data_IF_591102591086
#
_entry.id   IF_591102591086
#
_cell.length_a   1.000
_cell.length_b   1.000
_cell.length_c   1.000
_cell.angle_alpha   90.00
_cell.angle_beta   90.00
_cell.angle_gamma   90.00
#
_symmetry.space_group_name_H-M   'P 1'
#
loop_
_entity.id
_entity.type
_entity.pdbx_description
1 polymer ?
#
# COMPACT_ATOMS: atom_id res chain seq x y z
N UNK A 1 -23.43 6.96 6.65
CA UNK A 1 -24.02 6.38 5.06
C UNK A 1 -24.71 5.51 4.29
N UNK A 2 -24.66 4.17 5.33
CA UNK A 2 -24.98 2.92 4.94
C UNK A 2 -26.50 2.70 5.90
N UNK A 3 -26.33 3.53 6.82
CA UNK A 3 -27.68 3.31 7.80
C UNK A 3 -28.73 4.04 7.13
N UNK A 4 -28.28 4.89 5.75
CA UNK A 4 -29.62 5.57 5.49
C UNK A 4 -30.65 4.93 4.03
N UNK A 5 -29.88 3.67 3.43
CA UNK A 5 -30.12 3.03 2.29
C UNK A 5 -30.67 1.68 3.00
N UNK A 6 -30.64 1.11 4.11
CA UNK A 6 -30.96 -0.38 4.35
C UNK A 6 -31.35 -0.32 5.38
N UNK A 7 -33.09 0.70 6.11
CA UNK A 7 -33.54 0.59 7.23
C UNK A 7 -33.61 -0.70 7.79
N UNK A 8 -33.34 -2.32 7.49
CA UNK A 8 -33.82 -3.69 7.75
C UNK A 8 -32.72 -4.67 8.28
N UNK A 9 -31.32 -3.94 8.28
CA UNK A 9 -30.14 -4.80 8.54
C UNK A 9 -30.24 -5.03 10.02
N UNK A 10 -30.16 -5.78 10.46
CA UNK A 10 -30.47 -6.22 12.10
C UNK A 10 -28.82 -5.46 12.81
N UNK A 11 -29.10 -4.68 13.82
CA UNK A 11 -28.18 -4.00 14.31
C UNK A 11 -26.46 -4.98 15.04
N UNK A 12 -27.22 -6.08 15.05
CA UNK A 12 -25.88 -7.38 15.47
C UNK A 12 -25.04 -7.47 14.21
N UNK A 13 -25.66 -7.56 13.13
CA UNK A 13 -24.71 -7.89 12.26
C UNK A 13 -24.08 -6.77 11.48
N UNK A 14 -24.49 -5.57 11.82
CA UNK A 14 -23.37 -4.37 12.06
C UNK A 14 -22.17 -4.26 12.73
N UNK A 15 -22.85 -4.84 13.95
CA UNK A 15 -21.72 -4.72 14.88
C UNK A 15 -20.46 -5.74 15.01
N UNK A 16 -20.88 -6.85 14.09
CA UNK A 16 -20.00 -8.00 14.06
C UNK A 16 -19.41 -7.52 12.23
N UNK A 17 -19.74 -7.10 11.92
CA UNK A 17 -18.95 -6.18 10.74
C UNK A 17 -17.89 -5.17 10.85
N UNK A 18 -18.18 -4.52 11.76
CA UNK A 18 -17.71 -3.24 11.97
C UNK A 18 -16.51 -4.04 13.12
N UNK A 19 -16.36 -4.82 14.09
CA UNK A 19 -15.46 -5.57 15.04
C UNK A 19 -14.29 -6.13 14.08
N UNK A 20 -15.04 -6.74 12.49
CA UNK A 20 -14.19 -7.85 11.82
C UNK A 20 -13.52 -6.72 11.57
N UNK A 21 -13.85 -5.40 11.01
CA UNK A 21 -13.17 -4.46 10.23
C UNK A 21 -11.89 -3.79 11.14
N UNK A 22 -12.06 -3.75 11.74
CA UNK A 22 -11.04 -2.92 13.16
C UNK A 22 -10.17 -4.10 13.21
N UNK A 23 -10.40 -5.51 13.56
CA UNK A 23 -9.64 -6.65 13.10
C UNK A 23 -8.76 -6.62 12.43
N UNK A 24 -9.15 -6.78 11.13
CA UNK A 24 -8.43 -6.46 9.75
C UNK A 24 -7.41 -5.28 9.62
N UNK A 25 -8.12 -3.70 10.10
CA UNK A 25 -6.98 -2.80 10.27
C UNK A 25 -5.40 -2.66 11.06
N UNK A 26 -6.81 -3.45 12.50
CA UNK A 26 -5.41 -4.06 13.07
C UNK A 26 -4.42 -4.74 12.42
N UNK A 27 -4.86 -5.45 12.20
CA UNK A 27 -3.81 -6.47 12.03
C UNK A 27 -2.62 -6.22 10.10
N UNK A 28 -3.50 -4.97 9.26
CA UNK A 28 -2.62 -4.39 8.44
C UNK A 28 -1.62 -3.49 8.97
N UNK A 29 -2.16 -2.76 10.16
CA UNK A 29 -1.07 -1.77 10.55
C UNK A 29 -0.09 -2.73 11.43
N UNK A 30 -0.19 -4.24 12.18
CA UNK A 30 1.19 -4.76 12.49
C UNK A 30 1.89 -5.04 11.47
N UNK A 31 1.19 -6.07 10.27
CA UNK A 31 2.08 -5.86 8.91
C UNK A 31 3.03 -4.72 8.26
N UNK A 32 2.48 -3.64 8.36
CA UNK A 32 2.99 -2.42 8.02
C UNK A 32 4.36 -2.05 8.49
N UNK A 33 4.02 -1.81 9.99
CA UNK A 33 4.86 -1.82 11.63
C UNK A 33 6.64 -2.76 10.80
N UNK A 34 5.98 -4.24 11.13
CA UNK A 34 6.98 -5.29 10.72
C UNK A 34 7.68 -5.33 9.56
N UNK A 35 6.70 -4.88 8.55
CA UNK A 35 7.52 -5.27 6.99
C UNK A 35 8.58 -3.51 6.86
N UNK A 36 8.46 -2.60 7.59
CA UNK A 36 8.73 -1.47 7.55
C UNK A 36 9.69 -1.31 8.25
N UNK A 37 9.98 -1.94 9.79
CA UNK A 37 10.87 -2.33 10.65
C UNK A 37 12.00 -3.32 9.48
N UNK A 38 11.55 -4.44 9.17
CA UNK A 38 12.72 -5.26 8.44
C UNK A 38 13.03 -4.84 7.26
N UNK A 39 12.14 -3.99 6.33
CA UNK A 39 12.79 -2.94 5.74
C UNK A 39 14.14 -2.27 5.90
N UNK A 40 14.10 -1.67 6.94
CA UNK A 40 14.80 -0.59 8.13
C UNK A 40 16.12 -1.25 8.16
N UNK A 41 15.91 -2.06 8.80
CA UNK A 41 17.03 -3.12 9.19
C UNK A 41 17.91 -3.60 7.79
N UNK A 42 17.04 -3.90 6.57
CA UNK A 42 17.74 -4.75 5.83
C UNK A 42 18.70 -3.62 5.16
N UNK A 43 17.98 -2.28 4.85
CA UNK A 43 18.44 -0.97 4.48
C UNK A 43 19.90 -0.60 5.16
N UNK A 44 19.77 -0.65 6.78
CA UNK A 44 20.75 -0.61 7.25
C UNK A 44 22.18 -1.24 7.43
N UNK A 45 21.55 -2.82 7.36
CA UNK A 45 22.65 -4.13 7.38
C UNK A 45 23.31 -4.23 5.93
N UNK A 46 22.46 -3.82 4.81
CA UNK A 46 23.52 -3.84 3.23
C UNK A 46 23.62 -2.97 3.25
N UNK A 47 23.67 -1.58 3.48
CA UNK A 47 24.12 -0.37 3.45
C UNK A 47 25.31 -0.38 4.30
N UNK A 48 25.50 -0.36 4.91
CA UNK A 48 26.62 -0.60 6.16
C UNK A 48 27.55 -2.04 5.84
N UNK A 49 26.94 -3.12 5.35
CA UNK A 49 28.06 -4.41 4.79
C UNK A 49 28.56 -4.15 3.77
N UNK A 50 27.68 -3.55 2.94
CA UNK A 50 28.73 -3.82 1.11
C UNK A 50 28.98 -2.29 1.11
N UNK A 51 28.46 -1.26 1.44
CA UNK A 51 28.97 0.19 1.23
C UNK A 51 27.77 0.82 -0.46
N UNK A 52 26.95 0.15 -0.60
CA UNK A 52 26.25 -0.18 -1.21
C UNK A 52 25.48 1.57 -1.81
N UNK A 53 25.45 1.80 -2.29
CA UNK A 53 24.92 3.55 -2.27
C UNK A 53 23.34 3.48 -2.31
N UNK A 54 22.77 2.77 -3.15
CA UNK A 54 21.36 2.18 -3.15
C UNK A 54 20.51 2.30 -1.78
N UNK A 55 21.13 1.00 -1.21
CA UNK A 55 20.67 0.99 0.27
C UNK A 55 20.67 2.15 0.89
N UNK A 56 22.08 2.86 1.06
CA UNK A 56 22.43 4.04 1.50
C UNK A 56 21.32 5.38 1.51
N UNK A 57 21.21 5.44 0.11
CA UNK A 57 20.04 6.39 -0.27
C UNK A 57 18.74 6.18 0.32
N UNK A 58 18.23 5.06 0.57
CA UNK A 58 17.00 4.64 0.82
C UNK A 58 16.74 4.08 2.25
N UNK A 59 17.53 4.29 3.43
CA UNK A 59 17.71 4.83 4.57
C UNK A 59 16.80 5.89 5.29
N UNK A 60 16.96 7.55 4.64
CA UNK A 60 16.19 8.28 5.25
C UNK A 60 14.55 8.24 4.49
N UNK A 61 14.01 7.83 3.80
CA UNK A 61 12.69 7.87 3.18
C UNK A 61 11.68 6.08 4.30
N UNK A 62 12.58 5.49 4.23
CA UNK A 62 12.18 3.87 4.92
C UNK A 62 12.20 4.39 6.34
N UNK A 63 13.12 4.93 7.17
CA UNK A 63 13.32 6.03 8.56
C UNK A 63 11.91 6.46 8.62
N UNK A 64 11.55 7.66 7.41
CA UNK A 64 10.41 8.10 7.59
C UNK A 64 9.29 7.23 7.12
N UNK A 65 9.17 6.33 6.57
CA UNK A 65 8.03 5.44 6.74
C UNK A 65 7.92 4.20 7.72
N UNK A 66 8.91 4.18 8.29
CA UNK A 66 9.08 3.27 9.84
C UNK A 66 8.16 4.23 11.09
N UNK A 67 8.65 5.61 10.96
CA UNK A 67 7.76 6.24 11.86
C UNK A 67 6.87 6.41 11.31
N UNK A 68 5.96 6.69 10.34
CA UNK A 68 4.30 6.93 10.01
C UNK A 68 4.21 5.42 10.23
N UNK A 69 4.38 4.47 9.78
CA UNK A 69 3.91 3.27 10.43
C UNK A 69 3.85 3.47 11.97
N UNK A 70 4.59 3.54 13.17
CA UNK A 70 4.42 3.83 14.14
C UNK A 70 2.74 4.29 14.64
N UNK A 71 3.60 5.62 13.76
CA UNK A 71 2.02 6.59 14.31
C UNK A 71 0.74 5.58 13.52
N UNK A 72 0.37 5.26 12.83
CA UNK A 72 -0.43 4.43 12.51
C UNK A 72 -0.56 3.21 13.10
N UNK A 73 0.33 2.30 13.82
CA UNK A 73 -0.22 1.39 14.92
C UNK A 73 -0.89 2.03 16.31
N UNK A 74 -0.46 3.06 16.61
CA UNK A 74 -0.42 3.65 17.93
C UNK A 74 -1.95 4.91 17.45
N UNK A 75 -2.33 4.95 16.68
CA UNK A 75 -3.27 5.92 16.14
C UNK A 75 -4.66 4.39 16.43
N UNK A 76 -4.77 3.73 16.24
CA UNK A 76 -5.76 2.78 16.52
C UNK A 76 -5.51 2.61 17.93
N UNK A 77 -5.73 3.13 18.96
CA UNK A 77 -6.06 3.04 20.15
C UNK A 77 -6.55 4.23 20.69
N UNK A 78 -6.26 5.15 19.56
CA UNK A 78 -6.90 7.04 19.84
C UNK A 78 -7.82 7.07 19.26
N UNK A 79 -9.03 6.78 19.17
CA UNK A 79 -10.45 6.57 18.83
C UNK A 79 -10.95 6.91 17.28
N UNK A 80 -12.29 7.19 16.92
CA UNK A 80 -12.69 6.90 15.72
C UNK A 80 -12.16 8.01 14.50
N UNK A 81 -11.43 9.03 14.97
CA UNK A 81 -11.03 9.88 13.96
C UNK A 81 -9.74 9.11 13.41
N UNK A 82 -9.08 8.52 14.03
CA UNK A 82 -7.43 7.82 13.74
C UNK A 82 -8.09 6.49 12.91
N UNK A 83 -9.05 6.16 13.07
CA UNK A 83 -9.60 4.91 12.38
C UNK A 83 -9.85 5.07 11.35
N UNK A 84 -10.52 6.30 11.20
CA UNK A 84 -10.73 6.88 9.35
C UNK A 84 -9.60 7.15 8.97
N UNK A 85 -8.70 7.95 9.51
CA UNK A 85 -7.34 8.21 8.73
C UNK A 85 -6.72 6.80 8.48
N UNK A 86 -6.69 5.71 9.35
CA UNK A 86 -5.87 4.14 9.20
C UNK A 86 -6.92 3.59 7.81
N UNK A 87 -7.68 4.03 7.03
CA UNK A 87 -8.57 3.68 5.99
C UNK A 87 -7.93 3.81 4.91
N UNK A 88 -7.42 5.25 4.74
CA UNK A 88 -6.87 6.00 3.61
C UNK A 88 -5.43 5.92 3.62
N UNK A 89 -4.92 4.80 5.24
CA UNK A 89 -3.40 4.68 5.13
C UNK A 89 -2.86 4.13 3.82
N UNK A 90 -3.52 3.32 3.16
CA UNK A 90 -2.82 2.43 1.90
C UNK A 90 -2.22 3.93 1.03
N UNK A 91 -3.40 4.42 0.21
CA UNK A 91 -3.26 5.58 -0.99
C UNK A 91 -2.15 6.79 0.08
N UNK A 92 -2.66 6.93 1.01
CA UNK A 92 -2.10 8.39 1.65
C UNK A 92 -0.15 8.06 2.33
N UNK A 93 -0.01 6.47 2.37
CA UNK A 93 1.13 6.43 2.95
C UNK A 93 1.98 5.24 2.31
N UNK A 94 1.33 4.25 2.74
CA UNK A 94 2.13 2.90 1.64
C UNK A 94 2.91 3.18 0.46
N UNK A 95 1.37 3.21 -0.45
CA UNK A 95 1.79 3.60 -1.39
C UNK A 95 2.89 4.62 -2.14
N UNK A 96 2.91 5.74 -1.55
CA UNK A 96 3.79 7.32 -1.36
C UNK A 96 4.66 6.50 -1.21
N UNK A 97 5.29 6.26 -0.04
CA UNK A 97 6.43 5.92 0.73
C UNK A 97 7.43 4.49 -0.12
N UNK A 98 6.88 3.80 -0.36
CA UNK A 98 7.38 2.81 -1.48
C UNK A 98 7.65 3.22 -2.68
N UNK A 99 6.45 4.21 -3.42
CA UNK A 99 7.29 4.89 -4.53
C UNK A 99 8.55 5.64 -4.25
N UNK A 100 9.04 5.99 -3.22
CA UNK A 100 9.56 7.24 -2.84
C UNK A 100 10.92 6.46 -2.45
N UNK A 101 10.48 5.31 -1.75
CA UNK A 101 11.92 4.78 -1.59
C UNK A 101 12.34 4.01 -2.75
N UNK A 102 11.72 3.42 -3.43
CA UNK A 102 12.31 2.95 -5.06
C UNK A 102 13.21 4.15 -5.80
N UNK A 103 12.48 4.97 -5.92
CA UNK A 103 12.74 6.49 -6.47
C UNK A 103 14.23 6.49 -6.16
N UNK A 104 14.47 6.68 -4.78
CA UNK A 104 15.94 6.67 -4.05
C UNK A 104 16.65 6.16 -4.12
N UNK A 105 16.68 4.49 -4.85
CA UNK A 105 17.49 3.56 -4.74
C UNK A 105 17.93 3.90 -6.56
N UNK A 106 16.97 4.26 -7.36
CA UNK A 106 17.21 4.09 -8.65
C UNK A 106 18.27 4.52 -9.43
N UNK A 107 18.70 5.94 -8.99
CA UNK A 107 20.30 7.04 -9.24
C UNK A 107 21.26 6.16 -9.41
N UNK A 108 21.26 5.05 -8.52
CA UNK A 108 22.66 4.09 -7.76
C UNK A 108 22.35 2.85 -7.87
N UNK A 109 21.30 2.11 -8.21
CA UNK A 109 20.89 0.92 -8.56
C UNK A 109 21.65 0.37 -10.30
N UNK A 110 22.12 -0.67 -9.71
CA UNK A 110 23.17 -1.27 -11.20
C UNK A 110 22.10 -1.90 -11.99
N UNK A 111 21.01 -2.13 -11.73
CA UNK A 111 19.88 -2.65 -12.08
C UNK A 111 18.42 -2.09 -12.25
N UNK A 112 18.28 -0.85 -12.57
CA UNK A 112 16.84 -0.54 -12.31
C UNK A 112 15.94 -0.32 -12.84
N UNK A 113 15.36 -1.20 -13.88
CA UNK A 113 14.72 -1.86 -14.77
C UNK A 113 14.00 -2.87 -14.03
N UNK A 114 14.78 -3.63 -13.10
CA UNK A 114 14.71 -5.10 -12.38
C UNK A 114 14.10 -4.51 -10.62
N UNK A 115 14.17 -3.20 -10.21
CA UNK A 115 13.70 -2.21 -9.52
C UNK A 115 12.03 -2.00 -9.52
N UNK A 116 12.24 -1.20 -10.91
CA UNK A 116 11.13 -0.95 -11.15
C UNK A 116 10.49 -2.12 -11.56
N UNK A 117 10.34 -2.83 -11.83
CA UNK A 117 9.30 -4.55 -11.86
C UNK A 117 9.18 -4.76 -10.43
N UNK A 118 10.30 -5.10 -9.54
CA UNK A 118 9.67 -6.23 -8.83
C UNK A 118 8.51 -4.78 -7.77
N UNK A 119 9.25 -3.14 -8.15
CA UNK A 119 7.85 -2.67 -7.04
C UNK A 119 6.18 -2.08 -7.49
N UNK A 120 6.56 -2.77 -9.19
CA UNK A 120 4.75 -2.91 -9.41
C UNK A 120 4.26 -4.11 -8.61
N UNK A 121 4.97 -5.23 -9.05
CA UNK A 121 4.71 -6.30 -8.00
C UNK A 121 4.15 -6.02 -6.56
N UNK A 122 5.17 -5.32 -6.26
CA UNK A 122 5.12 -5.12 -4.46
C UNK A 122 3.61 -4.09 -4.51
N UNK A 123 3.34 -3.19 -5.85
CA UNK A 123 1.97 -2.81 -5.69
C UNK A 123 0.77 -3.25 -5.50
N UNK A 124 1.24 -4.39 -6.08
CA UNK A 124 0.21 -5.44 -6.19
C UNK A 124 -0.13 -6.28 -5.34
N UNK A 125 0.44 -6.60 -3.98
CA UNK A 125 0.88 -7.36 -2.92
C UNK A 125 0.72 -6.20 -2.31
N UNK A 126 0.24 -5.37 -1.76
CA UNK A 126 -0.45 -4.10 -1.31
C UNK A 126 -2.03 -4.49 -1.77
N UNK A 127 -2.39 -3.93 -2.75
CA UNK A 127 -3.58 -3.61 -3.15
C UNK A 127 -4.55 -4.90 -2.99
N UNK A 128 -3.82 -5.84 -3.71
CA UNK A 128 -4.98 -7.57 -3.17
C UNK A 128 -5.46 -7.45 -2.22
N UNK A 129 -5.00 -7.63 -0.44
CA UNK A 129 -5.26 -7.80 0.39
C UNK A 129 -6.41 -6.77 0.91
N UNK A 130 -6.29 -4.89 0.54
CA UNK A 130 -7.04 -4.24 0.85
C UNK A 130 -8.42 -4.35 0.93
N UNK A 131 -8.76 -4.75 0.11
CA UNK A 131 -10.85 -5.44 0.07
C UNK A 131 -11.10 -5.51 1.48
N UNK A 132 -10.11 -6.82 2.18
CA UNK A 132 -10.60 -7.31 3.67
C UNK A 132 -10.86 -6.25 4.76
N UNK A 133 -10.29 -5.13 4.37
CA UNK A 133 -10.26 -4.05 5.84
C UNK A 133 -10.61 -2.78 4.78
N UNK A 134 -10.81 -2.40 3.83
CA UNK A 134 -10.71 -1.00 3.02
C UNK A 134 -12.51 -1.08 2.48
N UNK A 135 -12.82 0.23 2.37
CA UNK A 135 -13.80 0.47 1.43
C UNK A 135 -13.00 0.65 -0.25
N UNK A 136 -14.07 0.45 -0.94
CA UNK A 136 -13.85 0.63 -2.72
C UNK A 136 -12.90 1.95 -2.98
N UNK A 137 -13.22 3.32 -2.45
CA UNK A 137 -12.42 4.33 -2.75
C UNK A 137 -11.29 4.26 -2.09
N UNK A 138 -10.60 4.24 -1.22
CA UNK A 138 -9.58 4.14 -0.80
C UNK A 138 -8.63 2.82 -1.84
N UNK A 139 -9.06 1.54 -2.22
CA UNK A 139 -8.38 0.64 -3.11
C UNK A 139 -8.37 1.02 -4.39
N UNK A 140 -9.56 1.96 -5.18
CA UNK A 140 -9.66 2.43 -6.21
C UNK A 140 -8.20 3.71 -6.55
N UNK A 141 -8.11 4.23 -5.42
CA UNK A 141 -7.39 5.69 -4.98
C UNK A 141 -5.90 4.63 -5.17
N UNK A 142 -5.44 3.60 -4.57
CA UNK A 142 -4.55 3.25 -4.33
C UNK A 142 -3.94 2.01 -5.96
N UNK A 143 -5.05 1.52 -6.47
CA UNK A 143 -4.68 1.19 -7.89
C UNK A 143 -4.64 2.01 -8.85
N UNK A 144 -5.07 3.50 -8.72
CA UNK A 144 -4.65 4.51 -9.87
C UNK A 144 -3.42 5.04 -8.99
N UNK A 145 -2.84 5.13 -8.11
CA UNK A 145 -1.56 5.42 -8.21
C UNK A 145 -0.07 4.20 -7.93
N UNK A 146 -0.79 2.81 -7.70
CA UNK A 146 0.08 1.93 -7.88
C UNK A 146 0.64 2.05 -9.99
N UNK A 147 -0.72 2.46 -10.64
CA UNK A 147 -0.41 2.47 -12.33
C UNK A 147 0.65 3.86 -12.75
N UNK A 148 0.18 4.89 -11.65
CA UNK A 148 0.98 6.14 -11.86
C UNK A 148 2.47 6.02 -11.62
N UNK A 149 2.57 5.63 -10.47
CA UNK A 149 3.90 5.30 -9.89
C UNK A 149 4.78 4.40 -10.45
N UNK A 150 3.91 3.40 -11.15
CA UNK A 150 4.74 1.59 -11.72
C UNK A 150 5.37 2.59 -13.20
N UNK A 151 4.56 3.72 -14.01
CA UNK A 151 4.76 4.40 -15.28
C UNK A 151 6.11 4.77 -14.67
N UNK A 152 5.85 5.59 -13.83
CA UNK A 152 6.95 7.42 -13.55
C UNK A 152 8.30 6.34 -13.25
N UNK A 153 8.08 4.82 -12.37
CA UNK A 153 9.58 4.43 -12.07
C UNK A 153 10.16 3.39 -13.71
N UNK A 154 9.22 3.02 -13.95
CA UNK A 154 9.80 2.17 -15.37
C UNK A 154 10.38 3.45 -16.60
N UNK A 155 9.45 4.71 -16.68
CA UNK A 155 10.42 5.60 -17.33
C UNK A 155 11.75 6.24 -17.19
N UNK A 156 11.53 6.19 -15.49
CA UNK A 156 13.18 6.68 -14.70
C UNK A 156 14.29 5.80 -15.44
N UNK A 157 13.96 4.50 -14.99
CA UNK A 157 14.45 2.95 -15.67
C UNK A 157 14.75 3.16 -16.88
N UNK A 158 14.65 4.27 -17.69
CA UNK A 158 14.68 4.28 -19.28
C UNK A 158 14.09 3.27 -19.80
N UNK A 159 13.13 2.45 -19.41
CA UNK A 159 11.98 1.69 -20.84
C UNK A 159 10.92 2.27 -21.05
N UNK A 160 11.47 2.50 -22.38
CA UNK A 160 10.59 3.17 -23.22
C UNK A 160 8.90 3.09 -23.29
N UNK A 161 7.87 3.56 -23.20
CA UNK A 161 6.77 3.22 -23.41
C UNK A 161 6.12 2.63 -24.58
N UNK A 162 5.82 1.38 -25.32
CA UNK A 162 4.71 1.14 -26.16
C UNK A 162 4.56 -0.39 -25.54
N UNK A 163 5.85 -0.82 -25.50
CA UNK A 163 5.23 -2.39 -25.87
C UNK A 163 4.50 -3.12 -24.80
N UNK A 164 5.13 -3.09 -23.10
CA UNK A 164 4.82 -3.88 -21.73
C UNK A 164 4.01 -2.74 -21.24
N UNK A 165 3.90 -1.51 -21.92
CA UNK A 165 2.49 -0.72 -20.37
C UNK A 165 0.91 -1.41 -21.40
N UNK A 166 0.33 -2.09 -21.98
CA UNK A 166 -0.26 -2.31 -21.69
C UNK A 166 -0.96 -3.39 -20.70
N UNK A 167 0.09 -4.48 -20.75
CA UNK A 167 -0.09 -5.73 -20.13
C UNK A 167 0.05 -5.31 -18.43
N UNK A 168 1.00 -4.23 -17.94
CA UNK A 168 1.02 -3.71 -16.68
C UNK A 168 -0.38 -3.36 -16.29
N UNK A 169 -0.60 -2.12 -17.32
CA UNK A 169 -2.24 -1.25 -16.94
C UNK A 169 -3.37 -2.70 -16.89
N UNK A 170 -2.98 -3.26 -17.57
CA UNK A 170 -4.40 -4.21 -17.50
C UNK A 170 -4.16 -5.73 -16.32
N UNK A 171 -2.71 -5.53 -15.83
CA UNK A 171 -2.65 -6.36 -14.54
C UNK A 171 -2.98 -5.42 -13.66
N UNK A 172 -3.36 -4.40 -13.63
CA UNK A 172 -3.73 -2.87 -12.48
C UNK A 172 -5.03 -3.05 -12.45
N UNK A 173 -5.83 -2.78 -13.26
CA UNK A 173 -7.14 -2.81 -13.78
C UNK A 173 -7.98 -3.92 -13.36
N UNK A 174 -7.46 -4.54 -13.70
CA UNK A 174 -7.94 -6.13 -13.15
C UNK A 174 -7.37 -6.68 -11.62
N UNK A 175 -6.72 -6.29 -10.97
CA UNK A 175 -6.43 -6.59 -9.73
C UNK A 175 -7.42 -5.44 -8.68
N UNK A 176 -7.49 -4.42 -9.27
CA UNK A 176 -8.01 -3.30 -8.85
C UNK A 176 -9.91 -3.48 -8.95
N UNK A 177 -10.21 -3.95 -10.19
CA UNK A 177 -11.36 -4.31 -10.77
C UNK A 177 -12.18 -5.20 -9.65
N UNK A 178 -11.14 -6.75 -9.47
CA UNK A 178 -11.37 -7.10 -8.28
C UNK A 178 -11.59 -6.97 -7.08
N UNK A 179 -10.38 -6.52 -6.33
CA UNK A 179 -10.48 -5.74 -5.21
C UNK A 179 -11.29 -5.27 -4.81
N UNK A 180 -12.29 -3.90 -5.62
CA UNK A 180 -13.30 -3.03 -5.27
C UNK A 180 -14.49 -4.13 -5.72
N UNK A 181 -14.60 -5.42 -6.37
CA UNK A 181 -15.94 -6.11 -6.46
C UNK A 181 -15.66 -6.61 -5.07
N UNK A 182 -14.73 -7.30 -4.46
CA UNK A 182 -14.51 -8.12 -3.04
C UNK A 182 -15.23 -6.68 -1.89
N UNK A 183 -14.87 -5.61 -2.11
CA UNK A 183 -14.70 -4.79 -0.94
C UNK A 183 -16.39 -4.41 -1.33
N UNK A 184 -16.83 -4.43 -2.39
CA UNK A 184 -18.45 -4.78 -2.27
C UNK A 184 -19.19 -5.65 -1.86
N UNK A 185 -18.93 -6.42 -1.78
CA UNK A 185 -19.70 -7.51 -1.35
C UNK A 185 -19.36 -8.09 -0.15
N UNK A 186 -18.10 -7.61 0.92
CA UNK A 186 -18.25 -7.78 2.45
C UNK A 186 -19.43 -6.85 2.75
N UNK A 187 -19.81 -5.69 2.10
CA UNK A 187 -20.34 -4.50 2.62
C UNK A 187 -21.78 -5.17 2.22
N UNK A 188 -22.39 -5.88 1.58
CA UNK A 188 -23.63 -6.19 1.24
C UNK A 188 -24.40 -7.55 2.11
N UNK A 189 -23.37 -8.14 2.73
CA UNK A 189 -24.24 -9.55 3.89
C UNK A 189 -24.25 -9.06 5.03
#
# INVERSE_FOLDING_TARGET
MIRRLLPSIDPSIVAVIDAETDRNLRQIAVFRFAGAFIWLLTSIVAGLSTGAPDWLSTIPVVSGYFAASIVFALSIRFGLFFKKLNRWSLPLCDMPFIFMIMRASMGSNPHPQIAAMVTALLFLVFIMPAPAALHAWPVALATLEGVIFTVLLLNEAGIKFPAWAPSILLVFLFAGAVAILISRRVVVI
#
